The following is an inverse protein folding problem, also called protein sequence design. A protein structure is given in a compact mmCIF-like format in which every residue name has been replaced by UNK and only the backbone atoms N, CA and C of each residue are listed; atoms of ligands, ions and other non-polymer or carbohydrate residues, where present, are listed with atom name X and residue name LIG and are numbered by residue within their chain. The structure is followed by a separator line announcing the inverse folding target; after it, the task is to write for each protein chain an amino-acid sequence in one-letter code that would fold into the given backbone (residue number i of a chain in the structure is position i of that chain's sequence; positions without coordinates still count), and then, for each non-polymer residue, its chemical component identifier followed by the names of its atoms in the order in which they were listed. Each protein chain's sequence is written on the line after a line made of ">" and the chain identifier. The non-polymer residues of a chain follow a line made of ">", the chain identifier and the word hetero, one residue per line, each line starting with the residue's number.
data_IF_473436268948
#
_entry.id   IF_473436268948
#
_cell.length_a   1.000
_cell.length_b   1.000
_cell.length_c   1.000
_cell.angle_alpha   90.00
_cell.angle_beta   90.00
_cell.angle_gamma   90.00
#
_symmetry.space_group_name_H-M   'P 1'
#
loop_
_entity.id
_entity.type
_entity.pdbx_description
1 polymer ?
#
# COMPACT_ATOMS: atom_id res chain seq x y z
N UNK A 1 -18.37 -12.12 20.79
CA UNK A 1 -17.39 -13.41 19.92
C UNK A 1 -16.18 -12.44 18.97
N UNK A 2 -14.83 -12.18 19.70
CA UNK A 2 -14.04 -11.60 19.26
C UNK A 2 -13.44 -12.08 18.26
N UNK A 3 -13.37 -11.00 17.28
CA UNK A 3 -12.41 -11.70 15.68
C UNK A 3 -11.29 -11.28 16.05
N UNK A 4 -10.12 -12.54 16.25
CA UNK A 4 -8.61 -12.33 16.30
C UNK A 4 -8.13 -11.10 15.62
N UNK A 5 -7.37 -10.03 15.62
CA UNK A 5 -6.69 -9.57 14.53
C UNK A 5 -6.08 -10.50 13.48
N UNK A 6 -6.41 -9.50 12.57
CA UNK A 6 -5.84 -10.65 10.87
C UNK A 6 -4.16 -10.45 11.20
N UNK A 7 -3.19 -11.14 11.73
CA UNK A 7 -1.70 -10.87 11.58
C UNK A 7 -1.34 -10.63 9.52
N UNK A 8 -1.18 -8.82 10.00
CA UNK A 8 -0.34 -8.99 8.27
C UNK A 8 0.68 -9.66 8.11
N UNK A 9 1.09 -9.75 6.94
CA UNK A 9 1.62 -10.76 6.67
C UNK A 9 2.74 -10.27 4.76
N UNK A 10 3.58 -10.32 5.01
CA UNK A 10 4.52 -10.16 3.84
C UNK A 10 3.97 -10.28 2.79
N UNK A 11 3.76 -9.21 1.85
CA UNK A 11 3.36 -9.27 0.22
C UNK A 11 5.13 -9.61 -0.46
N UNK A 12 5.36 -10.68 -0.36
CA UNK A 12 6.39 -11.38 -1.35
C UNK A 12 5.96 -11.53 -2.91
N UNK A 13 5.91 -10.96 -3.92
CA UNK A 13 5.25 -11.05 -4.95
C UNK A 13 6.18 -12.34 -5.38
N UNK A 14 4.91 -13.61 -5.42
CA UNK A 14 6.00 -14.71 -6.31
C UNK A 14 5.03 -14.37 -7.21
N UNK A 15 5.48 -14.68 -8.68
CA UNK A 15 4.74 -15.19 -9.50
C UNK A 15 3.79 -17.00 -9.85
N UNK A 16 3.24 -17.14 -9.76
CA UNK A 16 2.01 -17.93 -9.64
C UNK A 16 1.87 -17.95 -11.16
N UNK A 17 1.79 -19.59 -11.49
CA UNK A 17 1.23 -19.94 -12.80
C UNK A 17 -0.20 -20.99 -12.07
N UNK A 18 -1.26 -20.45 -12.72
CA UNK A 18 -2.83 -21.62 -11.99
C UNK A 18 -3.48 -22.01 -13.20
N UNK A 19 -3.69 -23.72 -12.53
CA UNK A 19 -4.66 -24.08 -13.94
C UNK A 19 -5.84 -24.84 -13.22
N UNK A 20 -6.87 -24.58 -13.33
CA UNK A 20 -7.82 -25.31 -13.36
C UNK A 20 -7.88 -27.10 -12.97
N UNK A 21 -8.90 -27.72 -12.05
CA UNK A 21 -8.24 -29.43 -11.91
C UNK A 21 -10.30 -29.78 -12.39
N UNK A 22 -10.47 -30.50 -13.28
CA UNK A 22 -11.49 -31.19 -13.64
C UNK A 22 -12.55 -30.45 -14.07
N UNK A 23 -13.56 -30.20 -13.51
CA UNK A 23 -14.58 -29.25 -14.03
C UNK A 23 -14.08 -27.94 -14.68
N UNK A 24 -13.06 -27.90 -13.65
CA UNK A 24 -12.37 -26.21 -13.90
C UNK A 24 -11.58 -26.16 -14.88
N UNK A 25 -11.04 -27.00 -15.87
CA UNK A 25 -10.17 -27.57 -16.58
C UNK A 25 -9.52 -26.09 -17.79
N UNK A 26 -10.12 -25.40 -18.23
CA UNK A 26 -10.66 -24.47 -19.12
C UNK A 26 -9.85 -23.46 -18.47
N UNK A 27 -9.67 -22.94 -16.72
CA UNK A 27 -9.23 -21.78 -16.29
C UNK A 27 -7.47 -22.08 -16.64
N UNK A 28 -6.75 -21.71 -16.86
CA UNK A 28 -5.38 -20.91 -17.26
C UNK A 28 -4.97 -19.35 -16.87
N UNK A 29 -4.24 -18.82 -16.00
CA UNK A 29 -3.58 -17.76 -15.73
C UNK A 29 -2.57 -17.75 -15.32
N UNK A 30 -1.94 -16.46 -15.35
CA UNK A 30 -0.70 -16.25 -15.08
C UNK A 30 -0.97 -14.96 -13.77
N UNK A 31 -0.17 -14.85 -12.33
CA UNK A 31 -0.77 -13.78 -11.66
C UNK A 31 0.87 -13.77 -10.67
N UNK A 32 0.81 -12.67 -9.63
CA UNK A 32 1.09 -12.37 -8.36
C UNK A 32 0.81 -13.10 -6.98
N UNK A 33 1.06 -14.04 -6.05
CA UNK A 33 0.93 -14.21 -5.02
C UNK A 33 1.07 -12.65 -4.19
N UNK A 34 -0.04 -12.76 -3.17
CA UNK A 34 0.28 -11.76 -1.83
C UNK A 34 -0.23 -12.42 -0.72
N UNK A 35 0.12 -12.07 0.13
CA UNK A 35 -0.30 -12.32 1.84
C UNK A 35 0.44 -14.06 1.95
N UNK A 36 1.11 -14.60 1.25
CA UNK A 36 1.18 -16.33 0.93
C UNK A 36 2.15 -16.79 2.78
N UNK A 37 1.30 -17.96 2.63
CA UNK A 37 0.96 -18.33 4.21
C UNK A 37 1.31 -20.00 3.38
N UNK A 38 1.39 -20.41 4.89
CA UNK A 38 1.47 -22.03 4.73
C UNK A 38 -0.24 -22.73 4.38
N UNK A 39 -0.70 -22.11 4.50
CA UNK A 39 -2.47 -22.49 4.13
C UNK A 39 -3.01 -21.82 2.63
N UNK A 40 -2.91 -20.90 2.61
CA UNK A 40 -3.31 -19.75 1.26
C UNK A 40 -2.47 -18.47 0.73
N UNK A 41 -3.23 -17.71 -0.04
CA UNK A 41 -2.32 -16.48 -0.56
C UNK A 41 -3.66 -16.09 -1.48
N UNK A 42 -3.47 -14.70 -1.36
CA UNK A 42 -4.11 -14.07 -2.39
C UNK A 42 -3.17 -14.02 -3.80
N UNK A 43 -4.07 -14.16 -5.16
CA UNK A 43 -3.24 -13.88 -6.10
C UNK A 43 -3.44 -12.88 -7.08
N UNK A 44 -3.31 -12.08 -7.44
CA UNK A 44 -3.33 -10.47 -8.46
C UNK A 44 -3.56 -11.87 -9.37
N UNK A 45 -4.72 -11.29 -10.50
CA UNK A 45 -4.37 -11.71 -11.75
C UNK A 45 -5.30 -10.71 -13.02
N UNK A 46 -5.40 -11.02 -13.94
CA UNK A 46 -5.92 -10.73 -14.89
C UNK A 46 -7.41 -11.16 -15.74
N UNK A 47 -6.84 -12.74 -15.22
CA UNK A 47 -7.47 -14.09 -15.60
C UNK A 47 -9.15 -14.16 -14.56
N UNK A 48 -9.93 -14.50 -15.46
CA UNK A 48 -11.30 -14.56 -14.65
C UNK A 48 -11.28 -16.27 -14.29
N UNK A 49 -11.75 -16.09 -12.77
CA UNK A 49 -11.68 -17.13 -12.04
C UNK A 49 -12.43 -17.56 -11.17
N UNK A 50 -14.12 -18.58 -11.21
CA UNK A 50 -14.99 -18.76 -10.48
C UNK A 50 -14.83 -18.86 -9.08
N UNK A 51 -15.51 -18.16 -8.07
CA UNK A 51 -15.37 -18.56 -6.76
C UNK A 51 -15.76 -19.85 -6.51
N UNK A 52 -15.05 -20.90 -5.73
CA UNK A 52 -15.35 -22.24 -5.31
C UNK A 52 -14.37 -23.26 -6.28
N UNK A 53 -13.94 -23.33 -8.03
CA UNK A 53 -12.88 -23.52 -8.66
C UNK A 53 -11.65 -24.43 -7.73
N UNK A 54 -11.56 -25.27 -8.22
CA UNK A 54 -10.15 -25.91 -7.80
C UNK A 54 -9.10 -25.77 -8.94
N UNK A 55 -8.02 -25.24 -8.20
CA UNK A 55 -7.14 -24.63 -9.17
C UNK A 55 -5.63 -25.28 -8.44
N UNK A 56 -4.90 -25.57 -9.12
CA UNK A 56 -3.28 -26.31 -9.19
C UNK A 56 -2.41 -25.03 -9.17
N UNK A 57 -1.32 -24.87 -8.21
CA UNK A 57 -0.91 -23.35 -8.43
C UNK A 57 0.51 -23.82 -8.51
N UNK A 58 1.81 -23.11 -9.08
CA UNK A 58 3.20 -23.45 -9.39
C UNK A 58 3.69 -22.40 -9.44
N UNK A 59 4.43 -21.91 -8.18
CA UNK A 59 5.08 -21.06 -6.96
C UNK A 59 6.53 -20.74 -7.34
N UNK A 60 6.98 -19.41 -8.34
CA UNK A 60 8.38 -18.87 -8.40
C UNK A 60 9.01 -19.22 -7.15
N UNK A 61 9.11 -20.00 -6.24
CA UNK A 61 10.17 -19.41 -4.95
C UNK A 61 11.18 -19.01 -5.01
N UNK A 62 11.97 -17.61 -4.76
CA UNK A 62 13.08 -17.99 -4.57
C UNK A 62 14.03 -18.57 -3.67
N UNK A 63 15.12 -19.40 -4.26
CA UNK A 63 16.26 -20.03 -3.94
C UNK A 63 15.71 -22.11 -3.20
N UNK A 64 14.03 -22.03 -3.75
CA UNK A 64 13.51 -23.29 -4.51
C UNK A 64 14.54 -24.04 -5.68
N UNK A 65 14.37 -24.85 -5.66
CA UNK A 65 14.94 -25.81 -6.56
C UNK A 65 14.05 -26.11 -7.63
N UNK A 66 12.99 -25.90 -7.62
CA UNK A 66 12.12 -26.20 -8.84
C UNK A 66 10.75 -25.18 -8.30
N UNK A 67 10.00 -24.99 -9.39
CA UNK A 67 8.59 -24.02 -8.92
C UNK A 67 7.72 -25.14 -7.57
N UNK A 68 7.32 -24.40 -6.72
CA UNK A 68 6.85 -24.97 -5.70
C UNK A 68 4.96 -25.01 -6.27
N UNK A 69 4.77 -26.79 -5.70
CA UNK A 69 3.50 -26.82 -6.25
C UNK A 69 2.65 -27.02 -5.26
N UNK A 70 1.22 -26.53 -5.71
CA UNK A 70 -0.06 -26.70 -4.64
C UNK A 70 -0.57 -27.36 -5.65
N UNK A 71 -1.01 -29.07 -5.27
CA UNK A 71 -1.51 -29.92 -6.01
C UNK A 71 -2.99 -29.62 -6.06
N UNK A 72 -3.65 -28.85 -4.59
CA UNK A 72 -4.96 -28.74 -4.88
C UNK A 72 -4.77 -27.09 -4.53
N UNK A 73 -5.75 -26.38 -4.41
CA UNK A 73 -6.51 -25.03 -3.92
C UNK A 73 -7.50 -24.42 -4.41
N UNK A 74 -8.66 -24.09 -3.35
CA UNK A 74 -9.46 -23.78 -3.94
C UNK A 74 -10.15 -22.06 -3.18
N UNK A 75 -10.97 -22.04 -4.43
CA UNK A 75 -11.05 -20.50 -4.82
C UNK A 75 -11.88 -19.55 -3.79
N UNK A 76 -11.49 -19.22 -2.94
CA UNK A 76 -12.45 -18.75 -1.39
C UNK A 76 -13.35 -17.58 -1.76
N UNK A 77 -13.24 -16.66 -2.47
CA UNK A 77 -13.03 -15.31 -2.44
C UNK A 77 -12.68 -14.94 -4.57
N UNK A 78 -13.39 -14.12 -4.32
CA UNK A 78 -12.98 -13.44 -5.69
C UNK A 78 -13.50 -11.71 -5.76
N UNK A 79 -12.75 -11.29 -6.23
CA UNK A 79 -12.37 -9.29 -6.32
C UNK A 79 -12.22 -9.17 -7.25
N UNK A 80 -12.33 -7.69 -8.28
CA UNK A 80 -11.89 -6.64 -9.68
C UNK A 80 -10.15 -7.68 -9.33
N UNK A 81 -9.81 -8.04 -10.15
CA UNK A 81 -8.29 -8.39 -10.34
C UNK A 81 -7.23 -9.37 -9.46
N UNK A 82 -8.15 -9.51 -8.26
CA UNK A 82 -7.47 -10.76 -7.74
C UNK A 82 -8.45 -11.63 -7.11
N UNK A 83 -8.14 -12.56 -6.77
CA UNK A 83 -8.61 -13.57 -5.78
C UNK A 83 -7.93 -14.33 -4.62
N UNK A 84 -8.64 -15.01 -3.07
CA UNK A 84 -8.32 -15.87 -2.89
C UNK A 84 -8.35 -17.11 -2.68
N UNK A 85 -7.14 -18.14 -2.17
CA UNK A 85 -6.85 -19.38 -2.51
C UNK A 85 -6.98 -19.86 -1.12
N UNK A 86 -7.12 -21.03 -0.54
CA UNK A 86 -6.98 -21.59 0.60
C UNK A 86 -6.49 -23.16 -0.26
N UNK A 87 -5.30 -23.04 0.29
CA UNK A 87 -4.64 -24.49 -0.09
C UNK A 87 -5.23 -25.73 0.57
N UNK A 88 -5.48 -26.74 -0.02
CA UNK A 88 -5.77 -28.09 0.05
C UNK A 88 -5.02 -29.32 0.31
N UNK A 89 -4.15 -29.70 -0.78
CA UNK A 89 -2.96 -30.33 -0.76
C UNK A 89 -1.75 -29.85 -1.31
N UNK A 90 -1.01 -29.95 -0.82
CA UNK A 90 0.44 -29.62 -0.51
C UNK A 90 1.30 -30.59 -0.93
N UNK A 91 2.46 -30.73 -1.56
CA UNK A 91 3.61 -31.29 -1.63
C UNK A 91 4.53 -31.41 0.06
N UNK A 92 4.48 -32.14 0.41
CA UNK A 92 5.35 -32.61 1.95
C UNK A 92 6.97 -32.10 1.85
N UNK A 93 7.31 -32.09 0.52
CA UNK A 93 8.88 -31.40 -0.12
C UNK A 93 9.00 -30.43 -0.52
N UNK A 94 7.54 -29.63 -0.68
CA UNK A 94 7.38 -28.17 -0.43
C UNK A 94 7.87 -27.15 -0.09
N UNK A 95 6.90 -27.81 1.18
CA UNK A 95 6.80 -27.03 2.72
C UNK A 95 7.37 -26.26 3.36
N UNK A 96 8.91 -26.60 3.46
CA UNK A 96 9.95 -25.95 3.65
C UNK A 96 10.05 -24.64 2.86
N UNK A 97 9.68 -24.43 1.86
CA UNK A 97 9.60 -23.36 0.84
C UNK A 97 8.84 -22.54 1.12
N UNK A 98 7.83 -22.70 1.58
CA UNK A 98 6.41 -21.91 1.68
C UNK A 98 6.62 -20.94 2.86
N UNK A 99 7.15 -22.32 3.63
CA UNK A 99 7.15 -21.47 5.38
C UNK A 99 8.37 -20.45 5.37
N UNK A 100 9.23 -20.81 4.42
CA UNK A 100 10.93 -20.17 4.49
C UNK A 100 10.68 -18.59 3.39
N UNK A 101 9.53 -18.89 2.42
CA UNK A 101 8.93 -17.59 1.88
C UNK A 101 8.41 -16.66 3.25
N UNK A 102 7.73 -17.55 4.07
CA UNK A 102 6.64 -16.21 5.05
C UNK A 102 8.14 -16.25 6.51
N UNK A 103 9.04 -16.70 6.04
CA UNK A 103 9.84 -16.40 7.51
C UNK A 103 10.90 -15.37 7.12
N UNK A 104 11.92 -15.97 5.80
CA UNK A 104 12.89 -15.50 5.56
C UNK A 104 12.26 -13.59 5.08
N UNK A 105 11.03 -13.38 4.37
CA UNK A 105 10.87 -11.86 4.73
C UNK A 105 11.24 -10.91 5.56
N UNK A 106 11.20 -11.07 6.45
CA UNK A 106 11.22 -10.54 8.53
C UNK A 106 12.47 -10.11 8.39
N UNK A 107 13.50 -10.74 7.71
CA UNK A 107 15.08 -10.28 7.94
C UNK A 107 15.81 -9.37 7.03
N UNK A 108 15.50 -9.82 5.71
CA UNK A 108 16.41 -9.47 4.43
C UNK A 108 15.48 -8.33 3.72
N UNK A 109 14.21 -8.02 4.14
CA UNK A 109 13.35 -6.99 3.60
C UNK A 109 14.15 -5.64 3.70
N UNK A 110 14.71 -5.49 5.50
CA UNK A 110 14.77 -4.56 6.17
C UNK A 110 15.65 -3.12 6.04
N UNK A 111 17.23 -4.03 5.14
CA UNK A 111 18.18 -3.09 5.00
C UNK A 111 18.81 -2.67 3.63
N UNK A 112 18.04 -3.36 2.18
CA UNK A 112 18.57 -2.99 1.39
C UNK A 112 17.84 -2.16 0.09
N UNK A 113 16.84 -2.72 0.69
CA UNK A 113 15.87 -1.54 -0.17
C UNK A 113 15.58 0.27 -0.44
N UNK A 114 15.69 0.69 1.31
CA UNK A 114 15.70 2.01 1.14
C UNK A 114 17.05 2.65 0.92
N UNK A 115 17.70 1.89 0.55
CA UNK A 115 19.07 2.47 0.15
C UNK A 115 18.85 2.74 -1.52
N UNK A 116 18.64 4.10 -1.56
CA UNK A 116 19.20 4.12 -3.38
C UNK A 116 20.60 3.58 -3.87
N UNK A 117 20.02 2.64 -4.91
CA UNK A 117 21.18 2.11 -5.87
C UNK A 117 21.92 3.22 -5.73
N UNK A 118 23.19 3.41 -5.22
CA UNK A 118 24.52 4.55 -5.34
C UNK A 118 24.47 5.18 -4.42
N UNK A 119 25.36 4.84 -3.36
CA UNK A 119 25.88 5.87 -2.15
C UNK A 119 25.21 7.48 -2.07
N UNK A 120 24.17 7.16 -1.95
CA UNK A 120 23.57 8.86 -2.20
C UNK A 120 22.78 9.21 -0.68
N UNK A 121 22.76 10.59 -0.24
CA UNK A 121 21.90 11.12 1.19
C UNK A 121 20.50 10.52 1.19
N UNK A 122 20.54 10.26 2.73
CA UNK A 122 19.32 9.57 3.47
C UNK A 122 18.23 9.97 2.89
N UNK A 123 17.49 9.11 2.63
CA UNK A 123 15.77 9.31 2.20
C UNK A 123 15.02 10.17 2.87
N UNK A 124 14.18 11.29 2.41
CA UNK A 124 13.62 11.95 3.23
C UNK A 124 11.82 12.08 2.91
N UNK A 125 11.20 11.27 4.23
CA UNK A 125 9.79 11.11 4.13
C UNK A 125 8.61 11.68 4.69
N UNK A 126 7.69 12.55 4.20
CA UNK A 126 6.94 13.72 5.01
C UNK A 126 5.94 12.66 5.49
N UNK A 127 5.50 12.20 6.58
CA UNK A 127 4.51 11.52 7.16
C UNK A 127 3.38 12.84 7.79
N UNK A 128 2.21 12.48 7.33
CA UNK A 128 0.90 13.26 7.57
C UNK A 128 -0.25 12.78 8.23
N UNK A 129 -0.20 11.92 9.83
CA UNK A 129 -1.35 11.76 10.35
C UNK A 129 -1.45 12.50 11.59
N UNK A 130 -3.15 12.34 11.62
CA UNK A 130 -3.76 13.09 12.92
C UNK A 130 -3.99 12.33 14.09
N UNK A 131 -3.65 10.82 14.12
CA UNK A 131 -3.53 10.23 15.34
C UNK A 131 -1.68 10.11 15.73
N UNK A 132 -1.46 10.70 17.12
CA UNK A 132 -0.79 10.58 17.30
C UNK A 132 0.50 9.03 17.55
N UNK A 133 -0.53 8.30 18.08
CA UNK A 133 0.35 6.93 18.06
C UNK A 133 0.36 6.29 16.82
N UNK A 134 -0.02 6.35 15.83
CA UNK A 134 0.29 5.66 14.33
C UNK A 134 0.91 6.74 13.79
N UNK A 135 1.09 7.90 14.37
CA UNK A 135 1.96 9.01 13.50
C UNK A 135 3.90 8.57 14.30
N UNK A 136 3.41 8.06 15.46
CA UNK A 136 4.79 7.78 15.80
C UNK A 136 5.30 6.65 15.60
N UNK A 137 4.20 5.80 15.29
CA UNK A 137 4.61 4.05 14.45
C UNK A 137 5.57 4.12 13.34
N UNK A 138 4.79 5.03 12.61
CA UNK A 138 5.21 5.36 11.35
C UNK A 138 6.86 6.21 11.59
N UNK A 139 6.96 6.96 12.02
CA UNK A 139 7.93 7.87 12.32
C UNK A 139 9.31 6.72 12.95
N UNK A 140 9.21 6.38 13.68
CA UNK A 140 10.07 5.46 14.26
C UNK A 140 9.88 3.73 13.35
N UNK A 141 9.56 3.23 13.03
CA UNK A 141 9.85 2.73 11.50
C UNK A 141 10.93 3.18 10.47
N UNK A 142 10.87 4.40 10.31
CA UNK A 142 11.49 4.82 9.03
C UNK A 142 12.57 5.51 9.19
N UNK A 143 12.86 6.04 10.90
CA UNK A 143 13.89 6.47 11.49
C UNK A 143 14.70 5.19 11.45
N UNK A 144 14.37 4.35 11.80
CA UNK A 144 15.07 2.81 12.19
C UNK A 144 15.43 1.93 10.67
N UNK A 145 15.28 2.71 9.92
CA UNK A 145 16.20 2.45 8.19
C UNK A 145 16.76 3.71 7.33
N UNK A 146 17.08 4.49 8.65
CA UNK A 146 17.92 5.49 8.24
C UNK A 146 17.66 6.53 6.74
N UNK A 147 15.94 6.68 7.30
CA UNK A 147 15.25 7.73 6.66
C UNK A 147 15.27 8.77 7.55
N UNK A 148 15.37 9.69 6.83
CA UNK A 148 15.02 11.72 7.89
C UNK A 148 13.39 11.73 7.83
N UNK A 149 12.70 11.41 8.57
CA UNK A 149 11.51 11.53 8.67
C UNK A 149 10.79 13.15 8.68
N UNK A 150 9.82 13.90 8.67
CA UNK A 150 9.43 15.24 8.75
C UNK A 150 8.06 14.47 9.05
N UNK A 151 7.28 15.21 10.42
CA UNK A 151 6.27 14.62 10.66
C UNK A 151 5.05 15.74 10.61
N UNK A 152 3.94 15.45 9.87
CA UNK A 152 2.97 16.55 10.41
C UNK A 152 1.86 16.15 10.99
N UNK A 153 0.90 16.25 11.75
CA UNK A 153 -0.22 16.48 12.38
C UNK A 153 -1.93 16.57 11.40
N UNK A 154 -1.29 16.91 10.36
CA UNK A 154 -2.54 17.61 9.64
C UNK A 154 -2.19 18.16 8.15
N UNK A 155 -2.95 18.93 7.38
CA UNK A 155 -2.98 19.04 6.36
C UNK A 155 -1.85 20.47 6.24
N UNK A 156 -2.36 21.28 7.28
CA UNK A 156 -1.47 22.85 7.38
C UNK A 156 -0.28 22.72 7.30
N UNK A 157 0.49 21.56 8.23
CA UNK A 157 1.56 21.58 9.19
C UNK A 157 2.38 20.88 7.59
N UNK A 158 1.81 20.16 7.15
CA UNK A 158 2.75 19.65 5.86
C UNK A 158 2.35 20.17 5.20
N UNK A 159 1.78 21.38 4.24
CA UNK A 159 1.70 22.12 3.88
C UNK A 159 3.09 23.09 4.07
N UNK A 160 2.91 23.54 4.99
CA UNK A 160 4.40 24.55 5.69
C UNK A 160 5.37 23.67 5.16
N UNK A 161 5.99 22.90 5.67
CA UNK A 161 7.01 21.71 5.98
C UNK A 161 7.30 21.63 4.33
N UNK A 162 6.25 21.39 3.37
CA UNK A 162 6.68 20.89 2.10
C UNK A 162 6.93 22.36 1.31
N UNK A 163 6.94 23.70 1.97
CA UNK A 163 7.29 25.45 1.50
C UNK A 163 8.25 25.57 2.05
N UNK A 164 8.35 25.46 3.46
CA UNK A 164 9.67 25.97 4.07
C UNK A 164 10.90 25.20 4.08
N UNK A 165 10.88 23.61 3.86
CA UNK A 165 12.10 22.84 3.58
C UNK A 165 12.91 22.76 2.84
N UNK A 166 13.87 23.14 2.88
CA UNK A 166 14.95 23.54 1.62
C UNK A 166 15.46 22.17 1.32
N UNK A 167 15.58 21.02 1.84
CA UNK A 167 15.68 19.71 1.34
C UNK A 167 14.59 18.64 0.31
N UNK A 168 15.04 17.74 0.00
CA UNK A 168 14.28 16.79 -1.10
C UNK A 168 13.30 16.18 -0.28
N UNK A 169 11.92 16.24 -0.59
CA UNK A 169 11.12 15.09 0.30
C UNK A 169 11.02 14.21 -1.00
N UNK A 170 11.27 12.78 -0.73
CA UNK A 170 11.22 11.84 -1.79
C UNK A 170 10.07 11.29 -1.88
N UNK A 171 9.27 11.32 -0.54
CA UNK A 171 8.06 10.21 -0.19
C UNK A 171 7.07 10.98 0.67
N UNK A 172 5.80 11.14 0.14
CA UNK A 172 5.03 11.84 0.87
C UNK A 172 3.69 10.28 1.61
N UNK A 173 3.71 9.95 2.82
CA UNK A 173 2.91 8.99 2.86
C UNK A 173 1.86 9.87 4.08
N UNK A 174 0.65 9.69 3.45
CA UNK A 174 -0.32 10.60 4.21
C UNK A 174 -1.82 9.85 4.39
N UNK A 175 -2.24 10.04 5.56
CA UNK A 175 -4.31 9.16 5.96
C UNK A 175 -5.33 10.29 4.67
N UNK A 176 -6.02 9.80 4.05
CA UNK A 176 -7.03 9.79 3.47
C UNK A 176 -7.83 10.59 4.36
N UNK A 177 -7.69 10.10 5.48
CA UNK A 177 -8.69 10.90 6.81
C UNK A 177 -8.33 11.37 7.71
N UNK A 178 -7.75 12.73 7.20
CA UNK A 178 -7.42 13.84 8.58
C UNK A 178 -8.52 14.54 9.45
N UNK A 179 -8.76 13.80 10.64
CA UNK A 179 -9.45 14.52 11.60
C UNK A 179 -9.42 16.24 11.28
N UNK A 180 -9.87 16.74 11.82
CA UNK A 180 -9.91 18.49 12.23
C UNK A 180 -9.33 18.54 13.47
N UNK A 181 -8.21 19.07 13.53
CA UNK A 181 -7.77 19.42 15.30
C UNK A 181 -8.98 19.64 16.26
N UNK A 182 -9.36 19.28 17.21
CA UNK A 182 -10.87 19.61 18.17
C UNK A 182 -10.26 20.92 19.12
N UNK A 183 -10.88 22.10 18.88
CA UNK A 183 -10.92 23.51 19.43
C UNK A 183 -9.48 23.92 19.15
N UNK A 184 -9.36 24.49 17.81
CA UNK A 184 -8.54 25.89 18.14
C UNK A 184 -9.12 26.89 17.67
N UNK A 185 -9.91 27.60 19.15
CA UNK A 185 -10.24 29.47 18.36
C UNK A 185 -9.39 29.88 17.41
N UNK A 186 -9.69 30.11 16.58
CA UNK A 186 -9.25 30.76 15.14
C UNK A 186 -8.52 31.99 15.16
N UNK A 187 -7.47 31.56 15.64
CA UNK A 187 -6.80 32.87 15.62
C UNK A 187 -5.92 32.71 13.78
N UNK A 188 -6.31 34.28 13.60
CA UNK A 188 -6.28 34.42 12.00
C UNK A 188 -5.23 34.07 11.01
N UNK A 189 -5.47 34.28 9.61
CA UNK A 189 -4.86 34.14 8.96
C UNK A 189 -3.94 33.01 8.94
N UNK A 190 -4.61 31.84 8.89
CA UNK A 190 -3.73 30.38 8.35
C UNK A 190 -3.36 30.53 6.94
N UNK A 191 -2.10 30.44 6.51
CA UNK A 191 -1.50 30.52 5.22
C UNK A 191 -1.56 29.53 4.49
N UNK A 192 -1.88 28.64 5.02
CA UNK A 192 -2.17 27.17 4.19
C UNK A 192 -3.40 26.01 4.68
N UNK A 193 -4.10 25.75 3.56
CA UNK A 193 -5.70 26.11 3.89
C UNK A 193 -5.75 24.10 4.09
N UNK A 194 -6.12 23.97 5.39
CA UNK A 194 -7.29 22.58 6.03
C UNK A 194 -7.65 21.74 4.62
N UNK A 195 -7.13 20.76 4.24
CA UNK A 195 -7.72 20.43 3.17
C UNK A 195 -7.67 18.79 3.68
N UNK A 196 -8.63 18.00 2.67
CA UNK A 196 -8.73 16.17 2.82
C UNK A 196 -7.33 15.76 2.17
N UNK A 197 -6.97 14.42 2.47
CA UNK A 197 -5.86 13.44 2.03
C UNK A 197 -5.52 13.70 0.49
N UNK A 198 -6.72 13.43 -0.16
CA UNK A 198 -6.35 13.09 -1.54
C UNK A 198 -5.84 14.87 -1.93
N UNK A 199 -6.57 15.87 -1.69
CA UNK A 199 -6.49 17.58 -2.35
C UNK A 199 -5.27 18.04 -1.16
N UNK A 200 -4.30 17.09 -0.42
CA UNK A 200 -3.57 17.35 0.27
C UNK A 200 -2.14 17.44 -0.77
N UNK A 201 -2.44 15.88 -1.30
CA UNK A 201 -1.63 15.26 -2.25
C UNK A 201 -1.43 16.07 -3.41
N UNK A 202 -2.10 16.91 -4.10
CA UNK A 202 -1.75 17.53 -5.89
C UNK A 202 -1.51 18.48 -5.16
N UNK A 203 -1.86 19.18 -3.70
CA UNK A 203 -1.30 20.49 -3.29
C UNK A 203 0.40 20.24 -3.37
N UNK A 204 0.83 19.16 -2.32
CA UNK A 204 1.97 18.68 -2.38
C UNK A 204 2.55 18.73 -3.83
N UNK A 205 2.36 18.06 -4.56
CA UNK A 205 2.71 18.00 -5.97
C UNK A 205 2.91 18.80 -6.76
N UNK A 206 2.06 19.94 -6.54
CA UNK A 206 1.96 21.39 -6.99
C UNK A 206 3.65 21.85 -6.76
N UNK A 207 3.84 21.83 -5.68
CA UNK A 207 5.10 22.81 -4.77
C UNK A 207 5.94 21.54 -5.09
N UNK A 208 6.54 20.14 -4.90
CA UNK A 208 6.98 19.28 -5.17
C UNK A 208 6.80 18.10 -6.27
N UNK A 209 7.71 18.29 -7.21
CA UNK A 209 7.77 17.85 -8.58
C UNK A 209 8.22 16.51 -8.93
N UNK A 210 9.02 16.10 -7.47
CA UNK A 210 9.32 14.81 -7.52
C UNK A 210 9.37 14.14 -6.54
N UNK A 211 8.30 13.80 -6.37
CA UNK A 211 7.56 12.85 -5.05
C UNK A 211 6.82 11.33 -5.30
N UNK A 212 6.98 10.91 -4.38
CA UNK A 212 6.12 9.70 -4.52
C UNK A 212 5.03 9.54 -3.16
N UNK A 213 4.30 9.13 -3.52
CA UNK A 213 3.24 9.08 -2.75
C UNK A 213 2.58 7.45 -2.33
N UNK A 214 2.35 7.46 -0.84
CA UNK A 214 2.12 6.30 -0.22
C UNK A 214 0.45 6.71 0.31
N UNK A 215 -0.71 6.73 0.21
CA UNK A 215 -1.44 6.77 0.56
C UNK A 215 -2.44 5.92 2.00
N UNK A 216 -2.51 5.90 3.40
CA UNK A 216 -2.94 5.14 4.02
C UNK A 216 -4.53 5.49 4.13
N UNK A 217 -5.46 3.91 4.12
CA UNK A 217 -6.95 4.32 4.49
C UNK A 217 -7.46 2.92 5.26
N UNK A 218 -8.15 2.91 5.76
CA UNK A 218 -9.36 1.90 6.58
C UNK A 218 -10.60 1.39 5.92
N UNK A 219 -10.45 2.09 4.38
CA UNK A 219 -11.55 1.80 3.62
C UNK A 219 -10.56 1.00 2.16
N UNK A 220 -11.14 0.04 1.66
CA UNK A 220 -10.54 -0.80 0.87
C UNK A 220 -10.44 0.39 -0.82
N UNK A 221 -10.11 0.32 -1.87
CA UNK A 221 -9.63 0.84 -2.78
C UNK A 221 -11.24 1.17 -3.98
N UNK A 222 -12.32 0.05 -3.73
CA UNK A 222 -13.27 0.00 -4.46
C UNK A 222 -14.33 1.07 -3.66
N UNK A 223 -14.43 0.86 -2.43
CA UNK A 223 -14.59 2.19 -0.90
C UNK A 223 -14.54 3.42 -1.53
N UNK A 224 -13.00 3.70 -1.79
CA UNK A 224 -12.52 4.68 -2.11
C UNK A 224 -12.58 5.70 -3.59
N UNK A 225 -12.95 4.57 -4.32
CA UNK A 225 -13.32 4.61 -5.60
C UNK A 225 -14.55 5.15 -5.48
N UNK A 226 -15.87 4.68 -4.96
CA UNK A 226 -16.77 5.03 -5.01
C UNK A 226 -17.01 6.71 -4.12
N UNK A 227 -16.30 6.26 -3.36
CA UNK A 227 -16.03 7.95 -2.79
C UNK A 227 -15.63 9.27 -3.41
N UNK A 228 -15.30 8.94 -4.75
CA UNK A 228 -14.35 9.61 -5.45
C UNK A 228 -13.08 10.00 -5.51
N UNK A 229 -12.24 9.18 -4.41
CA UNK A 229 -11.11 9.34 -4.16
C UNK A 229 -10.75 8.67 -5.60
N UNK A 230 -9.47 9.36 -6.44
CA UNK A 230 -8.58 8.91 -7.46
C UNK A 230 -7.32 9.54 -7.06
N UNK A 231 -6.41 8.82 -6.56
CA UNK A 231 -5.21 9.34 -6.21
C UNK A 231 -4.62 8.55 -7.21
N UNK A 232 -4.41 8.56 -8.34
CA UNK A 232 -4.21 8.48 -9.56
C UNK A 232 -2.61 7.50 -9.83
N UNK A 233 -3.18 6.07 -9.59
CA UNK A 233 -1.85 4.92 -9.31
C UNK A 233 -0.61 5.35 -8.35
N UNK A 234 -1.03 6.35 -7.22
CA UNK A 234 -0.61 6.12 -5.52
C UNK A 234 -0.80 4.42 -5.26
N UNK A 235 0.46 4.26 -4.14
CA UNK A 235 -0.28 3.21 -3.10
C UNK A 235 -0.63 2.99 -2.19
N UNK A 236 -1.75 2.39 -2.08
CA UNK A 236 -2.96 2.35 -0.81
C UNK A 236 -1.93 1.25 0.33
N UNK A 237 -1.71 1.93 1.40
CA UNK A 237 -1.39 1.05 2.38
C UNK A 237 -2.45 1.15 3.47
N UNK A 238 -3.51 -0.25 3.97
CA UNK A 238 -4.66 -0.26 4.28
C UNK A 238 -4.52 -0.58 5.90
N UNK A 239 -5.14 -0.02 6.37
CA UNK A 239 -4.89 0.23 7.98
C UNK A 239 -6.11 -0.95 8.47
N UNK A 240 -5.76 -1.46 9.49
CA UNK A 240 -4.46 -1.54 9.62
C UNK A 240 -3.47 -2.16 9.45
N UNK A 241 -2.37 -2.08 9.35
CA UNK A 241 -0.81 -2.75 8.66
C UNK A 241 0.06 -2.72 9.73
N UNK A 242 1.03 -3.73 9.39
CA UNK A 242 2.50 -3.61 10.16
C UNK A 242 3.58 -2.43 9.93
N UNK A 243 4.70 -2.83 10.68
CA UNK A 243 5.81 -2.66 10.15
C UNK A 243 6.28 -2.94 8.34
N UNK A 244 6.44 -4.19 8.58
CA UNK A 244 6.70 -4.73 7.39
C UNK A 244 5.61 -4.49 6.17
N UNK A 245 4.42 -4.42 5.97
CA UNK A 245 3.37 -3.46 5.68
C UNK A 245 4.08 -1.89 4.55
N UNK A 246 4.15 -1.03 5.99
CA UNK A 246 4.67 -0.12 5.79
C UNK A 246 6.07 0.33 4.80
N UNK A 247 7.19 -0.22 5.46
CA UNK A 247 8.47 -0.22 4.86
C UNK A 247 8.17 -0.75 3.51
N UNK A 248 7.56 -2.02 2.92
CA UNK A 248 7.43 -2.47 1.42
C UNK A 248 6.55 -1.59 0.62
N UNK A 249 5.69 -1.04 1.00
CA UNK A 249 4.69 0.20 0.24
C UNK A 249 5.76 1.22 -0.23
N UNK A 250 6.26 1.72 0.90
CA UNK A 250 7.42 2.78 0.70
C UNK A 250 8.64 2.46 -0.06
N UNK A 251 9.26 1.22 -0.57
CA UNK A 251 10.03 0.88 -1.39
C UNK A 251 9.61 0.38 -2.54
N UNK A 252 7.85 0.02 -2.85
CA UNK A 252 7.03 -0.23 -3.68
C UNK A 252 7.26 1.04 -4.40
N UNK A 253 6.70 2.06 -3.49
CA UNK A 253 6.72 3.67 -4.01
C UNK A 253 7.99 3.98 -4.66
N UNK A 254 8.91 3.79 -4.01
CA UNK A 254 10.56 4.61 -4.54
C UNK A 254 11.00 4.17 -5.46
N UNK A 255 10.46 2.63 -5.97
CA UNK A 255 11.03 1.74 -7.00
C UNK A 255 10.33 2.20 -8.41
N UNK A 256 9.19 2.94 -8.68
CA UNK A 256 8.49 3.24 -9.43
C UNK A 256 9.03 4.64 -9.65
N UNK A 257 8.48 5.31 -10.70
CA UNK A 257 8.66 6.79 -11.00
C UNK A 257 7.39 7.44 -10.35
N UNK A 258 8.47 9.06 -9.63
CA UNK A 258 7.54 9.92 -8.84
C UNK A 258 6.50 10.60 -9.68
N UNK A 259 5.51 10.90 -8.65
CA UNK A 259 4.03 11.19 -9.54
C UNK A 259 4.24 12.47 -9.63
N UNK A 260 3.22 12.88 -10.75
CA UNK A 260 3.55 14.24 -11.35
C UNK A 260 1.88 14.65 -10.78
N UNK A 261 1.50 15.84 -10.64
CA UNK A 261 0.20 16.55 -10.02
C UNK A 261 -0.77 16.34 -11.66
N UNK A 262 -2.05 15.74 -11.48
CA UNK A 262 -3.13 15.98 -12.16
C UNK A 262 -2.78 17.41 -12.32
N UNK A 263 -3.04 17.92 -13.69
CA UNK A 263 -3.50 19.14 -13.46
C UNK A 263 -4.76 19.47 -13.74
N UNK A 264 -5.17 20.81 -13.35
CA UNK A 264 -6.11 21.53 -12.59
C UNK A 264 -7.47 20.73 -13.25
N UNK A 265 -8.26 19.59 -12.54
CA UNK A 265 -9.94 19.47 -12.38
C UNK A 265 -10.90 20.88 -12.09
N UNK A 266 -11.20 22.04 -13.41
CA UNK A 266 -11.95 23.09 -13.18
C UNK A 266 -13.37 22.84 -12.39
N UNK A 267 -13.15 23.31 -11.11
CA UNK A 267 -14.42 23.47 -10.05
C UNK A 267 -15.60 23.66 -10.88
N UNK A 268 -16.32 22.92 -10.89
CA UNK A 268 -18.03 23.37 -10.14
C UNK A 268 -18.40 23.91 -9.32
N UNK A 269 -18.15 24.20 -8.00
CA UNK A 269 -18.75 24.76 -7.43
C UNK A 269 -19.79 25.76 -7.42
N UNK A 270 -21.09 25.04 -7.95
CA UNK A 270 -21.82 26.17 -8.31
C UNK A 270 -21.98 27.39 -7.01
N UNK A 271 -21.48 28.02 -6.85
CA UNK A 271 -21.76 29.32 -5.65
C UNK A 271 -23.22 29.39 -6.04
N UNK A 272 -24.28 29.50 -5.10
CA UNK A 272 -25.65 29.94 -4.98
C UNK A 272 -25.29 31.47 -4.50
N UNK A 273 -25.57 32.48 -5.28
CA UNK A 273 -26.05 33.33 -5.15
C UNK A 273 -27.06 34.22 -5.30
N UNK A 274 -27.36 34.03 -3.54
CA UNK A 274 -28.31 34.70 -3.29
C UNK A 274 -28.38 36.42 -4.18
N UNK A 275 -30.01 36.70 -5.32
CA UNK A 275 -30.01 38.11 -5.17
C UNK A 275 -31.48 38.24 -5.80
N UNK A 276 -32.22 38.73 -4.32
CA UNK A 276 -33.78 39.43 -4.35
C UNK A 276 -34.43 39.49 -4.88
#
# INVERSE_FOLDING_TARGET
>A
MHRAPRRSRTLIRIQAEFQGISEDASIKGKGYTLDLNINGCRIESNTSVPRGSYIRLRLAIPKAPHPVEIGMARVRWVQTGSFGVEFIQRSAEDLPYISRATTESSREVTVQALQPKSGKAPCTVLVVEDDPDVLHLCAKTLEGVDCKVLKASGSSEALQICSTHSGAIHLLLVDLVLRPPVLQLMSGHEQYPRVHGSDLIEHILRIRKKCHVVFMSGHDETALRALGIEVGGALCLQKPFSREDLLMAINQAMAGPPMVSKAPHSGAVKRAVNAR
#
